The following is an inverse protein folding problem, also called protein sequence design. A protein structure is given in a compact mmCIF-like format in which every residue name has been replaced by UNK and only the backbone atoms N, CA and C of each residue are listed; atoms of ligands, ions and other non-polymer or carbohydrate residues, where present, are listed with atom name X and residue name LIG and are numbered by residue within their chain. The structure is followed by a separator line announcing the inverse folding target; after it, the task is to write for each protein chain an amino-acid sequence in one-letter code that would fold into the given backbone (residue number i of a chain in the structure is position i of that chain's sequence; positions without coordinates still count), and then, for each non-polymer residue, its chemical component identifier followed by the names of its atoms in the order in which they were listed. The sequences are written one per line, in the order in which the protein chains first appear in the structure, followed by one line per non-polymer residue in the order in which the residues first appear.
data_IF_747575466691
#
_entry.id   IF_747575466691
#
_cell.length_a   1.000
_cell.length_b   1.000
_cell.length_c   1.000
_cell.angle_alpha   90.00
_cell.angle_beta   90.00
_cell.angle_gamma   90.00
#
_symmetry.space_group_name_H-M   'P 1'
#
loop_
_entity.id
_entity.type
_entity.pdbx_description
1 polymer ?
#
# COMPACT_ATOMS: atom_id res chain seq x y z
N UNK A 1 5.21 17.91 -4.16
CA UNK A 1 5.29 18.29 -2.86
C UNK A 1 4.40 17.73 -2.24
N UNK A 2 2.86 17.68 -2.13
CA UNK A 2 2.02 17.36 -1.06
C UNK A 2 2.35 15.90 -0.71
N UNK A 3 3.02 14.78 -1.36
CA UNK A 3 3.42 13.44 -1.24
C UNK A 3 4.27 13.50 -0.34
N UNK A 4 5.60 14.31 -0.73
CA UNK A 4 6.77 14.52 -0.56
C UNK A 4 6.56 15.06 1.52
N UNK A 5 5.38 15.80 1.65
CA UNK A 5 5.11 16.44 3.20
C UNK A 5 5.00 15.36 3.81
N UNK A 6 3.97 14.75 3.45
CA UNK A 6 3.00 13.44 4.02
C UNK A 6 4.03 12.56 4.24
N UNK A 7 5.16 12.32 3.73
CA UNK A 7 6.32 11.43 4.33
C UNK A 7 6.92 12.09 4.92
N UNK A 8 7.60 13.12 4.71
CA UNK A 8 8.19 13.76 5.90
C UNK A 8 7.30 13.89 7.11
N UNK A 9 6.20 13.99 7.34
CA UNK A 9 5.34 14.07 8.94
C UNK A 9 4.99 12.94 8.76
N UNK A 10 5.19 11.58 8.00
CA UNK A 10 5.16 10.67 8.87
C UNK A 10 6.24 9.80 9.11
N UNK A 11 7.69 10.00 8.72
CA UNK A 11 8.66 10.22 9.21
C UNK A 11 9.18 10.51 10.15
N UNK A 12 8.95 12.00 10.60
CA UNK A 12 9.01 12.71 11.80
C UNK A 12 8.50 12.25 13.19
N UNK A 13 7.00 11.65 12.49
CA UNK A 13 5.91 10.59 13.35
C UNK A 13 6.62 9.30 14.25
N UNK A 14 7.19 8.87 13.04
CA UNK A 14 8.20 7.43 13.48
C UNK A 14 9.70 7.71 14.58
N UNK A 15 9.81 8.62 14.11
CA UNK A 15 11.01 9.27 14.92
C UNK A 15 11.27 10.08 16.00
N UNK A 16 9.69 10.29 16.28
CA UNK A 16 9.02 11.14 17.72
C UNK A 16 9.63 12.31 17.79
N UNK A 17 9.77 12.75 16.40
CA UNK A 17 9.99 13.91 16.09
C UNK A 17 8.59 15.14 16.29
N UNK A 18 8.52 15.95 17.21
CA UNK A 18 7.66 16.78 16.73
C UNK A 18 7.26 18.21 16.46
N UNK A 19 9.01 18.51 16.73
CA UNK A 19 9.44 19.95 16.32
C UNK A 19 9.37 20.34 15.05
N UNK A 20 8.99 21.29 14.39
CA UNK A 20 9.31 21.47 12.69
C UNK A 20 10.40 21.61 12.43
N UNK A 21 11.19 22.54 12.93
CA UNK A 21 12.33 22.91 13.38
C UNK A 21 13.71 21.85 12.61
N UNK A 22 13.18 20.42 13.48
CA UNK A 22 13.76 19.51 13.60
C UNK A 22 13.51 18.90 12.15
N UNK A 23 13.21 19.40 11.34
CA UNK A 23 12.12 18.35 10.07
C UNK A 23 13.21 17.82 9.28
N UNK A 24 13.62 16.90 8.59
CA UNK A 24 14.70 16.75 7.65
C UNK A 24 14.21 18.03 6.46
N UNK A 25 14.96 17.85 5.54
CA UNK A 25 14.85 18.24 4.52
C UNK A 25 13.72 17.95 3.43
N UNK A 26 13.35 18.41 3.20
CA UNK A 26 11.94 17.76 1.93
C UNK A 26 12.74 17.07 0.79
N UNK A 27 13.78 17.44 0.29
CA UNK A 27 14.10 17.27 -0.69
C UNK A 27 14.53 15.76 -0.57
N UNK A 28 14.99 15.81 0.34
CA UNK A 28 15.47 13.36 0.75
C UNK A 28 14.19 13.07 0.58
N UNK A 29 12.62 13.30 0.27
CA UNK A 29 11.42 12.93 0.00
C UNK A 29 10.96 12.91 -1.43
N UNK A 30 11.35 13.89 -1.95
CA UNK A 30 10.88 14.67 -3.41
C UNK A 30 10.89 13.47 -3.95
N UNK A 31 11.79 12.69 -4.63
CA UNK A 31 12.41 11.49 -5.46
C UNK A 31 10.88 10.45 -4.95
N UNK A 32 11.13 9.46 -3.59
CA UNK A 32 10.27 8.55 -3.62
C UNK A 32 9.40 9.32 -3.87
N UNK A 33 8.57 10.30 -3.63
CA UNK A 33 7.10 11.00 -3.51
C UNK A 33 6.80 11.16 -5.02
N UNK A 34 7.68 10.96 -5.75
CA UNK A 34 7.66 11.33 -7.18
C UNK A 34 6.88 9.51 -7.81
N UNK A 35 8.55 9.21 -7.28
CA UNK A 35 8.01 7.60 -7.77
C UNK A 35 6.67 6.84 -7.41
N UNK A 36 5.97 7.43 -5.94
CA UNK A 36 4.86 7.31 -5.61
C UNK A 36 3.64 7.80 -6.20
N UNK A 37 3.68 9.01 -7.10
CA UNK A 37 2.64 9.13 -7.51
C UNK A 37 2.50 8.63 -8.76
N UNK A 38 3.68 8.21 -9.48
CA UNK A 38 3.71 7.83 -10.61
C UNK A 38 3.23 6.57 -10.72
N UNK A 39 3.23 5.67 -9.96
CA UNK A 39 3.24 4.19 -9.58
C UNK A 39 1.07 4.13 -9.58
N UNK A 40 0.64 5.34 -8.54
CA UNK A 40 -0.30 5.14 -8.14
C UNK A 40 -1.15 5.79 -9.58
N UNK A 41 -0.68 7.00 -10.68
CA UNK A 41 -0.94 7.42 -11.31
C UNK A 41 -1.70 6.22 -12.91
N UNK A 42 -0.28 5.38 -12.69
CA UNK A 42 -0.22 4.23 -13.56
C UNK A 42 -0.84 2.97 -12.95
N UNK A 43 -1.47 2.61 -12.03
CA UNK A 43 -1.98 1.47 -11.45
C UNK A 43 -3.95 2.30 -11.53
N UNK A 44 -3.46 3.21 -11.48
CA UNK A 44 -5.50 3.88 -11.39
C UNK A 44 -5.67 3.63 -13.61
N UNK A 45 -4.78 4.41 -14.31
CA UNK A 45 -4.67 4.11 -15.53
C UNK A 45 -4.55 2.65 -15.65
N UNK A 46 -4.38 1.44 -15.23
CA UNK A 46 -4.47 0.33 -15.61
C UNK A 46 -5.67 0.14 -14.81
N UNK A 47 -6.32 0.38 -13.86
CA UNK A 47 -7.61 -0.27 -13.82
C UNK A 47 -8.62 0.44 -14.43
N UNK A 48 -8.65 1.87 -14.96
CA UNK A 48 -9.53 2.22 -15.78
C UNK A 48 -9.19 1.91 -17.56
N UNK A 49 -8.37 1.42 -17.83
CA UNK A 49 -8.09 0.65 -19.42
C UNK A 49 -8.23 -0.46 -19.41
N UNK A 50 -7.72 -0.83 -18.39
CA UNK A 50 -8.64 -2.62 -18.37
C UNK A 50 -10.14 -2.85 -17.68
N UNK A 51 -10.60 -1.75 -17.60
CA UNK A 51 -12.21 -1.74 -17.04
C UNK A 51 -11.66 -3.01 -15.61
N UNK A 52 -11.29 -2.97 -14.95
CA UNK A 52 -10.83 -3.69 -13.29
C UNK A 52 -12.06 -3.07 -12.60
N UNK A 53 -12.87 -4.44 -12.09
CA UNK A 53 -13.71 -4.19 -11.02
C UNK A 53 -13.24 -4.83 -9.57
N UNK A 54 -13.91 -4.00 -8.91
CA UNK A 54 -13.56 -4.61 -7.30
C UNK A 54 -14.38 -5.65 -7.55
N UNK A 55 -13.96 -6.71 -6.72
CA UNK A 55 -14.53 -7.63 -5.95
C UNK A 55 -14.80 -7.63 -4.75
N UNK A 56 -16.27 -7.77 -4.60
CA UNK A 56 -16.60 -7.70 -3.27
C UNK A 56 -16.33 -8.60 -2.18
N UNK A 57 -16.83 -9.97 -3.07
CA UNK A 57 -15.88 -11.04 -2.13
C UNK A 57 -14.50 -11.31 -2.13
N UNK A 58 -13.22 -10.12 -2.52
CA UNK A 58 -11.89 -10.09 -1.71
C UNK A 58 -12.02 -8.93 -1.06
N UNK A 59 -12.89 -7.54 -1.09
CA UNK A 59 -13.69 -6.78 0.17
C UNK A 59 -13.49 -7.38 1.12
N UNK A 60 -14.46 -8.53 1.36
CA UNK A 60 -15.23 -9.23 2.72
C UNK A 60 -14.28 -9.90 2.97
N UNK A 61 -13.23 -10.65 2.18
CA UNK A 61 -12.47 -11.40 2.59
C UNK A 61 -11.29 -10.66 3.44
N UNK A 62 -10.59 -9.75 2.81
CA UNK A 62 -9.60 -8.65 3.26
C UNK A 62 -10.19 -8.11 4.65
N UNK A 63 -11.58 -7.54 4.96
CA UNK A 63 -11.93 -7.23 5.89
C UNK A 63 -12.39 -8.33 6.92
N UNK A 64 -12.55 -9.70 6.72
CA UNK A 64 -12.74 -10.59 7.67
C UNK A 64 -10.77 -10.66 7.97
N UNK A 65 -9.66 -11.00 7.45
CA UNK A 65 -8.60 -11.05 7.61
C UNK A 65 -7.89 -10.14 8.66
N UNK A 66 -8.12 -8.84 7.96
CA UNK A 66 -7.82 -7.48 9.68
C UNK A 66 -8.26 -8.03 10.91
N UNK A 67 -9.99 -8.15 10.49
CA UNK A 67 -10.73 -8.10 11.78
C UNK A 67 -10.17 -9.41 12.72
N UNK A 68 -10.09 -10.65 11.81
CA UNK A 68 -9.87 -11.92 12.78
C UNK A 68 -8.54 -12.03 13.33
N UNK A 69 -7.63 -10.97 13.14
CA UNK A 69 -5.91 -10.78 13.61
C UNK A 69 -6.36 -10.08 14.90
N UNK A 70 -7.17 -10.18 15.36
CA UNK A 70 -7.69 -9.52 16.72
C UNK A 70 -8.84 -10.27 17.65
N UNK A 71 -8.71 -10.16 18.76
CA UNK A 71 -9.63 -10.77 20.03
C UNK A 71 -11.14 -10.09 19.67
N UNK A 72 -11.00 -8.79 19.65
CA UNK A 72 -11.99 -7.46 19.29
C UNK A 72 -12.61 -7.37 17.97
N UNK A 73 -12.81 -9.02 17.27
CA UNK A 73 -12.81 -8.55 15.62
C UNK A 73 -14.57 -8.17 15.12
N UNK A 74 -14.97 -8.33 15.93
CA UNK A 74 -16.57 -7.64 15.79
C UNK A 74 -16.81 -6.30 16.03
N UNK A 75 -16.52 -5.46 16.20
CA UNK A 75 -15.80 -4.39 17.44
C UNK A 75 -14.92 -3.70 16.10
N UNK A 76 -13.88 -4.13 16.18
CA UNK A 76 -13.26 -3.65 14.24
C UNK A 76 -14.35 -3.76 12.89
N UNK A 77 -14.74 -4.65 13.00
CA UNK A 77 -15.47 -5.03 11.64
C UNK A 77 -16.78 -3.95 11.44
N UNK A 78 -17.51 -3.58 12.76
CA UNK A 78 -18.52 -2.50 13.05
C UNK A 78 -17.79 -0.88 12.74
N UNK A 79 -16.73 -1.44 13.34
CA UNK A 79 -15.90 0.70 12.73
C UNK A 79 -15.73 0.53 11.24
N UNK A 80 -15.05 -0.64 10.99
CA UNK A 80 -15.11 -0.16 9.50
C UNK A 80 -16.12 -0.11 8.58
N UNK A 81 -17.32 -1.08 8.97
CA UNK A 81 -18.89 -1.14 7.83
C UNK A 81 -19.32 0.37 8.31
N UNK A 82 -18.89 0.97 9.84
CA UNK A 82 -19.60 2.06 10.40
C UNK A 82 -18.54 3.53 9.31
N UNK A 83 -17.82 3.72 8.77
CA UNK A 83 -16.12 4.33 8.60
C UNK A 83 -16.24 4.18 6.95
N UNK A 84 -16.57 5.06 6.41
CA UNK A 84 -17.10 4.97 4.54
C UNK A 84 -15.64 5.23 4.06
N UNK A 85 -14.44 6.12 5.33
CA UNK A 85 -13.38 6.14 4.97
C UNK A 85 -12.25 4.80 4.63
N UNK A 86 -12.61 4.05 6.51
CA UNK A 86 -11.76 2.72 6.50
C UNK A 86 -12.48 2.02 5.40
N UNK A 87 -13.90 1.78 5.12
CA UNK A 87 -14.40 1.04 3.53
C UNK A 87 -13.14 1.32 2.36
N UNK A 88 -13.24 2.78 2.29
CA UNK A 88 -12.54 3.01 1.10
C UNK A 88 -11.44 2.54 0.92
N UNK A 89 -10.60 2.92 2.28
CA UNK A 89 -8.98 2.46 2.37
C UNK A 89 -9.15 1.33 2.13
N UNK A 90 -9.61 0.27 2.62
CA UNK A 90 -9.46 -1.22 2.64
C UNK A 90 -10.34 -1.41 1.28
N UNK A 91 -10.80 -1.09 0.46
CA UNK A 91 -11.22 -1.18 -1.25
C UNK A 91 -9.96 -1.25 -1.91
N UNK A 92 -9.60 0.08 -1.83
CA UNK A 92 -8.45 0.72 -2.53
C UNK A 92 -6.97 -0.65 -1.98
N UNK A 93 -6.81 -0.78 -0.98
CA UNK A 93 -6.04 -1.99 -1.28
C UNK A 93 -5.98 -3.16 -1.87
N UNK A 94 -7.57 -3.63 -1.98
CA UNK A 94 -8.11 -4.67 -2.60
C UNK A 94 -8.28 -4.73 -4.13
N UNK A 95 -7.96 -3.68 -4.87
CA UNK A 95 -7.70 -3.34 -5.79
C UNK A 95 -6.43 -3.07 -6.36
N UNK A 96 -5.49 -2.54 -5.41
CA UNK A 96 -4.02 -2.80 -5.63
C UNK A 96 -3.68 -4.17 -5.68
N UNK A 97 -4.08 -5.18 -4.48
CA UNK A 97 -4.13 -6.40 -5.21
C UNK A 97 -4.42 -7.44 -6.35
N UNK A 98 -5.67 -6.81 -6.54
CA UNK A 98 -6.15 -7.46 -7.70
C UNK A 98 -5.47 -6.36 -9.28
N UNK A 99 -4.95 -5.48 -8.78
CA UNK A 99 -4.09 -4.86 -9.88
C UNK A 99 -2.79 -5.91 -10.07
N UNK A 100 -2.01 -6.60 -9.02
CA UNK A 100 -0.66 -7.30 -9.43
C UNK A 100 -1.11 -8.55 -9.82
N UNK A 101 -2.87 -9.18 -9.29
CA UNK A 101 -2.65 -10.53 -9.69
C UNK A 101 -3.24 -10.66 -11.06
N UNK A 102 -3.75 -9.43 -11.59
CA UNK A 102 -3.99 -9.20 -13.18
C UNK A 102 -2.93 -9.34 -14.13
N UNK A 103 -1.53 -8.25 -13.62
CA UNK A 103 -0.23 -8.20 -14.25
C UNK A 103 0.31 -9.63 -13.93
N UNK A 104 0.10 -10.33 -12.84
CA UNK A 104 1.22 -11.90 -12.65
C UNK A 104 0.56 -12.47 -13.66
N UNK A 105 -0.77 -13.01 -13.38
CA UNK A 105 -0.99 -13.48 -14.71
C UNK A 105 -1.08 -13.62 -16.51
N UNK A 106 -0.62 -11.98 -16.53
CA UNK A 106 -0.06 -11.82 -17.68
C UNK A 106 1.22 -11.64 -18.37
N UNK A 107 2.05 -11.48 -16.99
CA UNK A 107 3.42 -11.52 -17.07
C UNK A 107 4.20 -12.73 -16.99
N UNK A 108 5.17 -12.64 -18.10
CA UNK A 108 6.42 -14.23 -17.94
C UNK A 108 6.98 -14.01 -17.06
N UNK A 109 7.47 -15.32 -15.73
CA UNK A 109 8.27 -15.66 -15.28
C UNK A 109 9.48 -16.36 -15.60
N UNK A 110 10.66 -15.74 -15.03
CA UNK A 110 12.04 -16.16 -15.62
C UNK A 110 12.60 -16.99 -14.02
N UNK A 111 12.28 -18.12 -13.80
CA UNK A 111 12.66 -18.70 -12.40
C UNK A 111 14.29 -18.53 -12.45
N UNK A 112 14.80 -18.03 -11.18
CA UNK A 112 16.24 -18.00 -10.93
C UNK A 112 16.87 -18.44 -10.08
N UNK A 113 17.48 -19.97 -9.99
CA UNK A 113 17.98 -20.33 -8.87
C UNK A 113 19.31 -19.38 -8.22
N UNK A 114 18.95 -19.37 -7.08
CA UNK A 114 20.02 -18.57 -6.42
C UNK A 114 20.21 -19.30 -5.14
N UNK A 115 21.61 -19.39 -4.73
CA UNK A 115 21.86 -19.57 -3.38
C UNK A 115 21.76 -19.15 -2.00
N UNK A 116 21.12 -19.66 -0.91
CA UNK A 116 20.57 -19.24 -0.01
C UNK A 116 21.96 -17.56 0.52
N UNK A 117 22.90 -18.64 0.56
CA UNK A 117 24.11 -16.87 0.78
C UNK A 117 23.74 -15.75 -0.28
N UNK A 118 23.67 -15.90 -1.21
CA UNK A 118 23.41 -15.08 -2.01
C UNK A 118 21.96 -14.23 -1.75
N UNK A 119 21.11 -14.50 -1.61
CA UNK A 119 20.05 -14.41 -0.84
C UNK A 119 19.86 -13.24 0.33
N UNK A 120 20.34 -13.78 1.56
CA UNK A 120 20.96 -12.87 2.52
C UNK A 120 21.83 -11.65 1.93
N UNK A 121 22.86 -11.71 1.32
CA UNK A 121 23.61 -10.88 0.96
C UNK A 121 23.01 -9.61 0.16
N UNK A 122 21.96 -9.50 -0.47
CA UNK A 122 21.02 -8.95 -1.11
C UNK A 122 20.60 -8.15 -0.30
N UNK A 123 20.15 -8.23 0.54
CA UNK A 123 19.14 -7.69 1.22
C UNK A 123 19.80 -6.89 2.52
N UNK A 124 21.44 -6.63 2.01
CA UNK A 124 22.01 -5.30 3.14
C UNK A 124 22.44 -4.89 2.30
#
# INVERSE_FOLDING_TARGET
HREAHAMQKDWMRQSGIEEEEKAPSIDNFEKIAAERVHLGLLVNELVLSRELKLDDEKVKTKLAEVTNAYPNGDEIRKMYEQNSELMDQLKSTVMEDQVVEWLTERSSFNEKEIEFKELINNNQ
#
